data_IF_420509409064
#
_entry.id   IF_420509409064
#
_cell.length_a   1.000
_cell.length_b   1.000
_cell.length_c   1.000
_cell.angle_alpha   90.00
_cell.angle_beta   90.00
_cell.angle_gamma   90.00
#
_symmetry.space_group_name_H-M   'P 1'
#
loop_
_entity.id
_entity.type
_entity.pdbx_description
1 polymer ?
#
# COMPACT_ATOMS: atom_id res chain seq x y z
N UNK A 1 -2.63 -23.66 54.78
CA UNK A 1 -3.43 -22.71 54.86
C UNK A 1 -2.73 -21.07 53.85
N UNK A 2 -2.93 -21.21 52.82
CA UNK A 2 -3.17 -19.42 52.67
C UNK A 2 -1.94 -19.73 51.20
N UNK A 3 -2.93 -19.66 49.86
CA UNK A 3 -2.62 -19.21 48.41
C UNK A 3 -2.56 -18.36 48.16
N UNK A 4 -1.82 -17.57 48.11
CA UNK A 4 -0.85 -16.37 47.25
C UNK A 4 -1.02 -16.42 46.06
N UNK A 5 -2.17 -15.63 45.43
CA UNK A 5 -2.16 -15.68 44.08
C UNK A 5 -1.85 -15.26 42.96
N UNK A 6 -0.65 -15.63 42.45
CA UNK A 6 0.28 -15.39 41.33
C UNK A 6 -0.56 -14.12 40.22
N UNK A 7 -0.01 -13.42 40.28
CA UNK A 7 -0.88 -12.15 39.24
C UNK A 7 -0.71 -13.19 37.98
N UNK A 8 -1.99 -13.24 37.64
CA UNK A 8 -2.26 -13.46 35.64
C UNK A 8 -0.92 -13.38 34.61
N UNK A 9 -0.31 -14.25 34.30
CA UNK A 9 1.06 -14.34 33.05
C UNK A 9 -0.13 -13.85 32.34
N UNK A 10 0.87 -12.42 31.42
CA UNK A 10 0.53 -11.56 30.75
C UNK A 10 0.85 -12.16 29.51
N UNK A 11 -0.47 -11.93 28.88
CA UNK A 11 -0.04 -13.40 27.54
C UNK A 11 1.08 -13.06 26.41
N UNK A 12 1.79 -13.77 26.31
CA UNK A 12 3.00 -13.36 25.24
C UNK A 12 2.26 -12.73 24.17
N UNK A 13 2.81 -11.39 23.22
CA UNK A 13 2.33 -10.52 22.12
C UNK A 13 2.73 -11.64 20.95
N UNK A 14 3.29 -12.50 21.21
CA UNK A 14 4.33 -13.47 19.87
C UNK A 14 3.42 -13.90 19.21
N UNK A 15 1.99 -13.88 18.91
CA UNK A 15 1.28 -14.94 18.25
C UNK A 15 0.08 -13.82 17.26
N UNK A 16 0.25 -12.52 17.82
CA UNK A 16 -0.86 -11.74 17.24
C UNK A 16 -0.16 -11.40 15.61
N UNK A 17 -1.38 -11.08 14.89
CA UNK A 17 -1.35 -11.00 13.42
C UNK A 17 -0.67 -11.90 12.71
N UNK A 18 0.16 -13.73 13.29
CA UNK A 18 0.57 -14.42 12.40
C UNK A 18 -0.92 -15.17 11.67
N UNK A 19 -1.49 -14.85 11.01
CA UNK A 19 -2.97 -15.58 10.65
C UNK A 19 -3.18 -15.26 8.93
N UNK A 20 -3.47 -16.55 8.26
CA UNK A 20 -3.21 -16.73 7.02
C UNK A 20 -4.77 -16.33 7.02
N UNK A 21 -4.97 -16.02 5.30
CA UNK A 21 -6.63 -15.73 4.97
C UNK A 21 -6.89 -17.30 3.87
N UNK A 22 -7.72 -17.63 3.97
CA UNK A 22 -8.26 -18.57 3.28
C UNK A 22 -8.67 -18.89 1.62
N UNK A 23 -8.01 -19.56 0.93
CA UNK A 23 -8.39 -19.20 -0.44
C UNK A 23 -9.82 -19.44 -0.83
N UNK A 24 -10.42 -18.59 -1.44
CA UNK A 24 -11.93 -18.87 -1.16
C UNK A 24 -12.39 -19.19 -2.89
N UNK A 25 -11.49 -20.18 -3.68
CA UNK A 25 -11.32 -19.66 -5.17
C UNK A 25 -10.50 -18.80 -6.02
N UNK A 26 -9.42 -19.27 -6.53
CA UNK A 26 -8.36 -17.90 -6.89
C UNK A 26 -8.59 -17.07 -6.54
N UNK A 27 -8.35 -16.86 -4.81
CA UNK A 27 -8.58 -15.08 -4.80
C UNK A 27 -6.88 -15.32 -3.76
N UNK A 28 -6.17 -15.49 -4.30
CA UNK A 28 -4.82 -15.44 -3.66
C UNK A 28 -4.10 -14.38 -3.90
N UNK A 29 -4.59 -13.23 -5.00
CA UNK A 29 -4.17 -12.13 -5.46
C UNK A 29 -4.79 -11.36 -4.23
N UNK A 30 -6.42 -11.12 -3.81
CA UNK A 30 -6.62 -10.76 -2.78
C UNK A 30 -5.59 -10.85 -1.54
N UNK A 31 -5.54 -11.82 -1.26
CA UNK A 31 -4.81 -12.77 0.01
C UNK A 31 -3.63 -11.56 0.48
N UNK A 32 -3.01 -11.92 -0.78
CA UNK A 32 -1.76 -11.58 -0.49
C UNK A 32 -1.33 -9.98 -0.87
N UNK A 33 -2.22 -9.11 -1.34
CA UNK A 33 -2.30 -7.48 -0.87
C UNK A 33 -3.19 -7.53 0.23
N UNK A 34 -3.45 -7.73 0.81
CA UNK A 34 -4.35 -7.86 2.63
C UNK A 34 -3.85 -8.17 3.16
N UNK A 35 -2.70 -8.91 3.24
CA UNK A 35 -1.93 -9.27 4.14
C UNK A 35 -0.39 -8.05 4.58
N UNK A 36 -0.14 -7.64 3.37
CA UNK A 36 0.72 -6.57 3.09
C UNK A 36 0.18 -5.46 4.10
N UNK A 37 -1.45 -4.95 3.65
CA UNK A 37 -2.14 -3.86 4.08
C UNK A 37 -2.43 -4.24 5.70
N UNK A 38 -2.34 -5.21 5.96
CA UNK A 38 -3.13 -5.39 7.25
C UNK A 38 -1.66 -5.13 8.37
N UNK A 39 -0.53 -5.52 7.62
CA UNK A 39 0.92 -4.76 8.28
C UNK A 39 1.25 -4.22 8.74
N UNK A 40 0.72 -2.91 8.47
CA UNK A 40 0.89 -1.19 8.25
C UNK A 40 0.62 -1.00 9.84
N UNK A 41 0.87 -1.08 10.96
CA UNK A 41 0.65 -0.55 11.87
C UNK A 41 -0.34 0.49 12.30
N UNK A 42 0.39 1.76 11.85
CA UNK A 42 -0.36 2.97 11.98
C UNK A 42 -1.08 3.01 11.37
N UNK A 43 -1.86 2.53 10.22
CA UNK A 43 -3.00 2.89 8.91
C UNK A 43 -4.25 1.58 10.05
N UNK A 44 -3.41 0.51 10.52
CA UNK A 44 -4.53 0.13 11.41
C UNK A 44 -5.04 -0.09 12.26
N UNK A 45 -4.13 0.47 12.94
CA UNK A 45 -4.65 1.44 14.54
C UNK A 45 -5.86 2.15 14.21
N UNK A 46 -5.55 2.82 13.07
CA UNK A 46 -7.14 3.64 12.89
C UNK A 46 -8.61 2.50 13.11
N UNK A 47 -8.34 1.68 12.46
CA UNK A 47 -9.65 0.67 12.34
C UNK A 47 -9.68 -0.28 13.54
N UNK A 48 -8.77 -0.63 14.08
CA UNK A 48 -8.42 -1.29 15.64
C UNK A 48 -8.92 -0.53 16.92
N UNK A 49 -8.80 1.16 16.40
CA UNK A 49 -9.49 1.59 17.56
C UNK A 49 -10.94 1.92 16.94
N UNK A 50 -11.80 1.53 16.00
CA UNK A 50 -12.88 2.13 16.00
C UNK A 50 -12.92 3.63 15.80
N UNK A 51 -11.58 4.72 15.37
CA UNK A 51 -11.75 5.93 14.42
C UNK A 51 -12.64 5.53 13.52
N UNK A 52 -12.02 4.97 12.50
CA UNK A 52 -13.20 4.91 11.18
C UNK A 52 -14.74 5.53 11.56
N UNK A 53 -15.21 4.72 12.40
CA UNK A 53 -16.80 4.86 12.67
C UNK A 53 -16.86 6.30 12.72
N UNK A 54 -16.60 7.76 12.89
CA UNK A 54 -16.74 9.04 12.85
C UNK A 54 -16.82 9.46 11.27
N UNK A 55 -16.13 8.87 10.70
CA UNK A 55 -15.51 9.03 9.05
C UNK A 55 -16.68 8.67 8.15
N UNK A 56 -16.92 7.78 8.22
CA UNK A 56 -17.98 6.59 7.84
C UNK A 56 -19.35 7.55 7.60
N UNK A 57 -19.56 7.61 6.12
CA UNK A 57 -20.55 8.19 5.96
C UNK A 57 -21.80 7.36 5.73
N UNK A 58 -22.98 7.45 5.99
CA UNK A 58 -24.04 6.33 5.47
C UNK A 58 -23.76 5.04 5.79
N UNK A 59 -25.06 4.53 5.83
CA UNK A 59 -25.02 2.98 6.11
C UNK A 59 -24.61 1.44 4.95
N UNK A 60 -24.94 2.80 3.68
CA UNK A 60 -24.28 1.41 2.56
C UNK A 60 -22.82 1.52 2.32
N UNK A 61 -21.89 1.83 2.77
CA UNK A 61 -20.58 1.88 3.49
C UNK A 61 -19.81 0.29 3.82
N UNK A 62 -19.91 -0.63 3.06
CA UNK A 62 -19.75 -1.74 3.53
C UNK A 62 -18.06 -2.27 3.61
N UNK A 63 -17.55 -1.46 2.53
CA UNK A 63 -15.63 -2.18 2.38
C UNK A 63 -15.47 -2.05 3.62
N UNK A 64 -15.08 -0.32 4.49
CA UNK A 64 -14.24 0.28 5.45
C UNK A 64 -15.16 -1.27 6.26
N UNK A 65 -16.31 -1.28 6.87
CA UNK A 65 -16.90 -2.33 7.83
C UNK A 65 -16.39 -3.37 7.62
N UNK A 66 -16.57 -3.98 6.58
CA UNK A 66 -16.06 -5.54 6.43
C UNK A 66 -14.38 -5.35 6.64
N UNK A 67 -13.97 -5.05 6.17
CA UNK A 67 -11.85 -4.28 6.17
C UNK A 67 -11.68 -4.41 8.09
N UNK A 68 -12.01 -3.61 8.81
CA UNK A 68 -12.29 -3.32 9.75
C UNK A 68 -12.50 -4.98 10.99
N UNK A 69 -13.84 -4.95 10.27
CA UNK A 69 -14.19 -6.75 10.82
C UNK A 69 -13.07 -7.67 10.63
N UNK A 70 -12.87 -7.86 9.68
CA UNK A 70 -11.60 -8.83 9.08
C UNK A 70 -10.45 -8.30 9.65
N UNK A 71 -9.38 -7.03 9.88
CA UNK A 71 -8.68 -6.79 10.56
C UNK A 71 -8.69 -7.33 11.98
N UNK A 72 -9.93 -7.00 12.35
CA UNK A 72 -10.21 -7.35 14.11
C UNK A 72 -10.18 -8.92 14.38
N UNK A 73 -10.67 -9.68 13.14
CA UNK A 73 -10.54 -10.94 13.04
C UNK A 73 -9.10 -12.18 13.12
N UNK A 74 -8.43 -11.31 13.24
CA UNK A 74 -6.99 -11.29 12.53
C UNK A 74 -6.26 -11.23 13.42
N UNK A 75 -6.72 -10.48 14.20
CA UNK A 75 -5.57 -9.81 15.48
C UNK A 75 -6.25 -10.04 16.59
N UNK A 76 -7.21 -10.88 16.66
CA UNK A 76 -8.48 -11.36 17.54
C UNK A 76 -7.70 -13.06 17.86
N UNK A 77 -7.42 -13.45 16.57
CA UNK A 77 -7.62 -15.02 16.59
C UNK A 77 -6.21 -15.41 16.95
N UNK A 78 -5.34 -14.57 17.48
CA UNK A 78 -3.97 -15.24 17.86
C UNK A 78 -4.31 -15.68 19.70
N UNK A 79 -5.39 -16.37 20.11
CA UNK A 79 -5.28 -17.42 21.42
C UNK A 79 -5.33 -18.93 20.71
N UNK A 80 -5.31 -19.06 19.51
CA UNK A 80 -5.62 -20.61 19.05
C UNK A 80 -3.91 -21.20 18.92
N UNK A 81 -3.39 -21.55 19.71
CA UNK A 81 -2.34 -21.82 19.43
C UNK A 81 -1.45 -23.35 18.69
N UNK A 82 -2.07 -22.71 17.07
CA UNK A 82 -2.24 -24.13 16.28
C UNK A 82 -1.44 -23.55 14.77
N UNK A 83 -0.07 -23.43 14.21
CA UNK A 83 0.76 -23.40 13.54
C UNK A 83 -0.33 -23.63 12.64
N UNK A 84 -1.50 -24.49 12.51
CA UNK A 84 -2.35 -24.76 11.93
C UNK A 84 -3.89 -24.38 11.55
N UNK A 85 -3.61 -23.01 12.35
CA UNK A 85 -5.07 -22.57 12.49
C UNK A 85 -5.97 -22.50 10.58
N UNK A 86 -6.68 -22.58 10.38
CA UNK A 86 -8.02 -22.28 9.46
C UNK A 86 -7.39 -20.90 9.32
N UNK A 87 -7.52 -20.19 8.16
CA UNK A 87 -7.22 -19.03 7.67
C UNK A 87 -8.44 -18.38 7.62
N UNK A 88 -8.95 -16.58 8.31
CA UNK A 88 -9.58 -15.93 8.18
C UNK A 88 -10.55 -16.16 6.71
N UNK A 89 -11.44 -16.11 6.96
CA UNK A 89 -12.31 -15.82 5.45
C UNK A 89 -12.20 -14.52 5.40
N UNK A 90 -12.32 -14.53 4.00
CA UNK A 90 -12.27 -12.73 3.19
C UNK A 90 -13.63 -12.58 2.39
N UNK A 91 -14.53 -13.57 2.69
CA UNK A 91 -15.57 -13.71 1.60
C UNK A 91 -16.83 -12.35 1.51
N UNK A 92 -16.78 -11.69 3.05
CA UNK A 92 -18.02 -10.44 3.49
C UNK A 92 -17.08 -9.56 2.53
N UNK A 93 -15.81 -9.52 3.05
CA UNK A 93 -15.30 -8.43 2.16
C UNK A 93 -14.74 -8.58 0.67
N UNK A 94 -14.82 -9.85 0.13
CA UNK A 94 -14.86 -9.80 -1.25
C UNK A 94 -16.34 -9.25 -1.76
N UNK A 95 -17.39 -9.79 -1.06
CA UNK A 95 -18.97 -9.84 -1.71
C UNK A 95 -19.01 -7.97 -1.73
N UNK A 96 -18.16 -7.42 -0.81
CA UNK A 96 -18.65 -5.80 -0.85
C UNK A 96 -17.80 -5.53 -1.81
N UNK A 97 -16.54 -5.82 -2.38
CA UNK A 97 -15.60 -5.35 -3.50
C UNK A 97 -16.45 -5.57 -4.89
N UNK A 98 -17.25 -6.92 -4.76
CA UNK A 98 -17.62 -7.17 -6.02
C UNK A 98 -18.71 -6.24 -6.33
N UNK A 99 -19.64 -5.57 -5.31
CA UNK A 99 -20.83 -4.59 -5.86
C UNK A 99 -20.42 -3.14 -6.60
N UNK A 100 -19.02 -2.51 -5.61
CA UNK A 100 -18.57 -1.77 -6.87
C UNK A 100 -17.60 -2.36 -7.82
N UNK A 101 -16.76 -3.35 -7.65
CA UNK A 101 -15.75 -3.58 -9.16
C UNK A 101 -16.28 -5.05 -9.61
N UNK A 102 -17.60 -4.99 -10.34
CA UNK A 102 -17.94 -6.57 -10.47
C UNK A 102 -16.23 -7.35 -11.73
N UNK A 103 -15.54 -6.45 -11.96
CA UNK A 103 -14.22 -7.40 -12.55
C UNK A 103 -13.82 -8.16 -11.79
N UNK A 104 -13.87 -8.15 -10.36
CA UNK A 104 -13.58 -8.96 -9.57
C UNK A 104 -14.23 -9.87 -9.10
N UNK A 105 -15.82 -10.34 -9.51
CA UNK A 105 -16.74 -11.38 -9.50
C UNK A 105 -16.47 -12.55 -10.33
N UNK A 106 -16.90 -13.71 -9.63
CA UNK A 106 -16.41 -15.39 -9.72
C UNK A 106 -15.55 -15.75 -9.19
N UNK A 107 -14.90 -16.59 -10.33
CA UNK A 107 -13.52 -17.13 -9.32
C UNK A 107 -12.21 -17.10 -10.40
N UNK A 108 -12.04 -15.93 -11.23
CA UNK A 108 -10.90 -16.33 -12.00
C UNK A 108 -9.64 -15.51 -11.91
N UNK A 109 -8.32 -15.69 -11.55
CA UNK A 109 -7.38 -14.48 -11.40
C UNK A 109 -7.38 -13.39 -11.86
N UNK A 110 -6.63 -12.55 -10.87
CA UNK A 110 -6.95 -11.26 -11.32
C UNK A 110 -5.84 -10.37 -10.75
N UNK A 111 -5.46 -9.48 -11.12
CA UNK A 111 -4.26 -8.38 -10.46
C UNK A 111 -4.23 -8.10 -9.01
N UNK A 112 -2.94 -8.13 -8.37
CA UNK A 112 -3.15 -7.94 -7.24
C UNK A 112 -3.14 -6.52 -6.72
N UNK A 113 -2.34 -5.73 -8.18
CA UNK A 113 -2.51 -4.35 -7.86
C UNK A 113 -3.66 -3.60 -8.40
N UNK A 114 -4.49 -3.97 -9.69
CA UNK A 114 -5.99 -3.39 -10.02
C UNK A 114 -6.96 -3.96 -8.82
N UNK A 115 -6.40 -4.79 -7.79
CA UNK A 115 -7.52 -5.34 -6.70
C UNK A 115 -7.00 -4.50 -5.45
N UNK A 116 -6.14 -4.25 -5.21
CA UNK A 116 -5.17 -3.00 -4.17
C UNK A 116 -5.34 -1.97 -4.16
N UNK A 117 -5.70 -1.13 -6.03
CA UNK A 117 -6.12 0.10 -5.95
C UNK A 117 -7.74 0.43 -5.83
N UNK A 118 -8.55 -0.92 -6.15
CA UNK A 118 -10.08 -0.81 -6.35
C UNK A 118 -10.27 -0.43 -4.53
N UNK A 119 -9.57 -1.63 -3.47
CA UNK A 119 -9.85 -1.62 -2.43
C UNK A 119 -9.57 -0.33 -1.68
N UNK A 120 -8.23 0.25 -1.94
CA UNK A 120 -7.17 1.89 -1.55
C UNK A 120 -8.81 2.64 -1.79
N UNK A 121 -9.38 2.53 -3.17
CA UNK A 121 -10.23 3.97 -3.77
C UNK A 121 -11.78 3.50 -2.64
N UNK A 122 -12.16 2.17 -2.59
CA UNK A 122 -13.34 1.83 -2.26
C UNK A 122 -13.52 2.47 -0.64
N UNK A 123 -12.24 2.18 0.29
CA UNK A 123 -11.95 2.47 1.61
C UNK A 123 -12.01 4.55 1.71
N UNK A 124 -11.34 4.57 0.49
CA UNK A 124 -10.89 6.16 0.71
C UNK A 124 -12.75 6.72 0.38
N UNK A 125 -13.01 6.51 -0.40
CA UNK A 125 -14.82 6.79 -0.62
C UNK A 125 -15.26 6.72 0.44
N UNK A 126 -15.28 5.33 0.80
CA UNK A 126 -16.46 4.78 2.30
C UNK A 126 -15.81 5.71 3.38
N UNK A 127 -14.27 6.58 3.52
CA UNK A 127 -14.29 7.23 4.71
C UNK A 127 -13.97 8.76 4.20
N UNK A 128 -13.94 8.94 3.43
CA UNK A 128 -14.46 10.62 2.81
C UNK A 128 -14.96 11.39 3.59
N UNK A 129 -14.10 12.51 4.21
CA UNK A 129 -14.10 13.73 5.38
C UNK A 129 -15.01 14.76 4.34
N UNK A 130 -15.05 14.89 3.01
CA UNK A 130 -15.16 15.80 2.47
C UNK A 130 -16.64 15.84 1.60
N UNK A 131 -17.87 16.52 2.35
CA UNK A 131 -18.99 15.91 2.10
C UNK A 131 -19.45 16.93 0.93
N UNK A 132 -19.29 17.88 0.70
CA UNK A 132 -19.43 18.88 -0.70
C UNK A 132 -18.32 19.08 -1.08
N UNK A 133 -17.93 18.85 -2.33
CA UNK A 133 -16.54 19.67 -3.34
C UNK A 133 -17.10 20.67 -3.50
N UNK A 134 -15.68 21.19 -3.19
CA UNK A 134 -15.51 22.51 -3.76
C UNK A 134 -15.98 23.29 -5.24
N UNK A 135 -16.16 24.05 -5.44
CA UNK A 135 -16.37 24.22 -7.10
C UNK A 135 -14.94 24.05 -8.04
N UNK A 136 -14.83 23.72 -8.99
CA UNK A 136 -13.43 23.58 -9.73
C UNK A 136 -12.61 24.59 -10.00
N UNK A 137 -11.36 24.99 -9.87
CA UNK A 137 -9.88 26.35 -9.71
C UNK A 137 -9.76 25.30 -10.70
N UNK A 138 -8.76 25.99 -11.83
CA UNK A 138 -7.78 25.48 -12.44
C UNK A 138 -6.44 26.22 -11.54
N UNK A 139 -5.61 25.61 -10.94
CA UNK A 139 -4.57 26.34 -10.36
C UNK A 139 -3.69 26.20 -11.73
N UNK A 140 -2.95 27.62 -11.19
CA UNK A 140 -1.30 28.04 -12.11
C UNK A 140 -0.34 28.28 -11.14
N UNK A 141 0.47 27.48 -11.17
CA UNK A 141 1.70 27.72 -11.42
C UNK A 141 2.47 28.76 -11.30
N UNK A 142 2.59 29.77 -10.85
CA UNK A 142 3.61 30.76 -11.04
C UNK A 142 4.70 31.31 -9.88
N UNK A 143 5.66 30.27 -10.73
CA UNK A 143 7.15 30.77 -10.14
C UNK A 143 7.28 32.18 -10.07
N UNK A 144 7.08 32.91 -10.86
CA UNK A 144 7.54 34.82 -10.67
C UNK A 144 7.16 35.26 -9.21
N UNK A 145 5.99 34.58 -8.17
CA UNK A 145 5.13 34.98 -7.58
C UNK A 145 5.49 34.24 -5.83
N UNK A 146 5.92 33.03 -6.20
CA UNK A 146 6.29 31.82 -5.36
C UNK A 146 6.87 30.78 -5.92
N UNK A 147 7.92 30.27 -4.03
CA UNK A 147 9.09 29.20 -4.47
C UNK A 147 8.47 28.09 -5.16
N UNK A 148 8.79 27.08 -5.27
CA UNK A 148 8.02 25.56 -5.51
C UNK A 148 7.63 25.11 -4.49
N UNK A 149 7.95 25.03 -3.29
CA UNK A 149 7.56 24.84 -2.29
C UNK A 149 6.16 25.80 -2.45
N UNK A 150 6.02 26.64 -1.85
CA UNK A 150 4.58 27.36 -2.06
C UNK A 150 3.75 26.78 -2.57
N UNK A 151 4.04 26.73 -4.12
CA UNK A 151 3.23 26.64 -4.97
C UNK A 151 2.66 24.93 -4.60
N UNK A 152 3.23 23.84 -4.27
CA UNK A 152 3.08 22.69 -4.23
C UNK A 152 2.51 22.71 -2.97
N UNK A 153 2.52 23.21 -1.69
CA UNK A 153 1.80 23.24 -0.32
C UNK A 153 0.29 23.52 -0.94
N UNK A 154 0.34 24.98 -1.71
CA UNK A 154 -1.44 25.44 -2.00
C UNK A 154 -1.96 24.49 -3.02
N UNK A 155 -1.34 23.80 -3.76
CA UNK A 155 -2.19 22.55 -4.79
C UNK A 155 -2.20 21.35 -3.45
N UNK A 156 -1.69 20.94 -2.72
CA UNK A 156 -1.61 20.08 -1.87
C UNK A 156 -3.00 20.38 -0.78
N UNK A 157 -3.25 21.26 -0.32
CA UNK A 157 -4.03 21.87 0.24
C UNK A 157 -5.69 21.78 -0.51
N UNK A 158 -5.60 22.55 -1.71
CA UNK A 158 -6.75 23.04 -2.74
C UNK A 158 -7.28 20.83 -2.56
N UNK A 159 -6.26 20.31 -3.30
CA UNK A 159 -6.36 18.79 -3.17
C UNK A 159 -7.09 18.19 -2.04
N UNK A 160 -7.00 18.85 -0.73
CA UNK A 160 -6.78 17.85 0.42
C UNK A 160 -8.84 18.61 0.49
N UNK A 161 -8.70 19.77 0.11
CA UNK A 161 -10.44 20.36 0.12
C UNK A 161 -10.96 19.78 -0.41
N UNK A 162 -11.02 18.86 -1.65
CA UNK A 162 -11.61 18.22 -2.32
C UNK A 162 -12.06 16.74 -1.95
N UNK A 163 -11.09 15.76 -1.32
CA UNK A 163 -10.74 14.47 -1.10
C UNK A 163 -10.04 14.35 -0.19
N UNK A 164 -10.49 14.29 0.97
CA UNK A 164 -9.60 13.72 2.79
C UNK A 164 -10.15 12.58 3.01
N UNK A 165 -9.07 11.75 3.48
CA UNK A 165 -9.27 10.26 4.03
C UNK A 165 -8.13 9.91 5.10
N UNK A 166 -8.58 8.92 5.71
CA UNK A 166 -7.39 8.33 6.39
C UNK A 166 -5.98 7.61 5.29
N UNK A 167 -6.94 7.28 3.88
CA UNK A 167 -5.79 6.64 2.94
C UNK A 167 -4.89 8.01 2.45
N UNK A 168 -5.50 9.20 2.36
CA UNK A 168 -5.00 10.15 2.03
C UNK A 168 -3.90 10.59 2.81
N UNK A 169 -4.05 10.68 4.01
CA UNK A 169 -2.99 10.70 5.20
C UNK A 169 -2.11 9.43 5.34
N UNK A 170 -2.08 8.60 4.75
CA UNK A 170 -1.03 7.46 4.59
C UNK A 170 -0.37 6.98 3.79
N UNK A 171 -0.95 7.28 2.50
CA UNK A 171 -0.60 7.05 1.10
C UNK A 171 -0.46 8.02 0.32
N UNK A 172 -0.83 9.06 0.45
CA UNK A 172 -0.94 10.23 -0.27
C UNK A 172 0.90 10.72 -0.21
N UNK A 173 1.22 10.56 -1.94
CA UNK A 173 2.83 11.72 -2.14
C UNK A 173 1.84 12.97 -3.32
N UNK A 174 2.81 12.89 -3.41
CA UNK A 174 2.78 14.37 -4.80
C UNK A 174 3.87 14.62 -5.70
N UNK A 175 3.95 14.39 -6.89
CA UNK A 175 4.96 14.28 -8.06
C UNK A 175 4.76 15.97 -8.80
N UNK A 176 5.67 16.25 -9.05
CA UNK A 176 6.05 17.55 -9.73
C UNK A 176 6.13 17.26 -11.15
N UNK A 177 5.42 18.05 -11.93
CA UNK A 177 5.47 17.72 -13.58
C UNK A 177 5.67 18.99 -14.15
N UNK A 178 7.11 19.15 -14.39
CA UNK A 178 7.20 19.84 -15.57
C UNK A 178 7.30 20.39 -17.05
N UNK A 179 6.43 20.95 -17.97
CA UNK A 179 6.49 19.94 -19.55
C UNK A 179 7.19 21.80 -19.91
N UNK A 180 7.91 21.73 -20.82
CA UNK A 180 8.37 22.55 -21.53
C UNK A 180 7.85 22.78 -22.93
N UNK A 181 7.43 23.56 -23.66
CA UNK A 181 6.77 23.80 -24.74
C UNK A 181 7.99 23.65 -26.09
N UNK A 182 8.60 22.32 -26.46
CA UNK A 182 10.01 22.61 -28.13
C UNK A 182 9.17 23.60 -28.94
N UNK A 183 8.47 24.42 -29.30
CA UNK A 183 7.68 25.71 -30.18
C UNK A 183 8.59 26.95 -29.47
N UNK A 184 7.38 27.24 -28.08
CA UNK A 184 7.75 28.74 -27.52
C UNK A 184 8.59 28.87 -26.38
N UNK A 185 8.93 27.80 -26.21
CA UNK A 185 10.01 27.71 -25.03
C UNK A 185 8.90 27.70 -23.81
N UNK A 186 7.82 28.09 -23.81
CA UNK A 186 7.12 27.99 -22.28
C UNK A 186 7.48 27.03 -21.61
N UNK A 187 7.19 27.04 -20.25
CA UNK A 187 7.08 25.95 -19.19
C UNK A 187 6.12 26.30 -18.17
N UNK A 188 5.40 25.28 -18.46
CA UNK A 188 4.22 24.74 -16.97
C UNK A 188 4.67 23.69 -16.43
N UNK A 189 4.38 24.03 -15.33
CA UNK A 189 4.76 23.40 -13.58
C UNK A 189 2.99 22.90 -13.02
N UNK A 190 3.23 21.79 -13.00
CA UNK A 190 1.76 21.31 -12.19
C UNK A 190 2.38 19.76 -11.04
N UNK A 191 1.49 19.73 -10.14
CA UNK A 191 1.24 18.94 -9.14
C UNK A 191 0.36 17.80 -9.19
N UNK A 192 0.78 16.75 -9.07
CA UNK A 192 0.26 15.76 -9.29
C UNK A 192 0.10 14.76 -7.76
N UNK A 193 -1.23 14.48 -6.67
CA UNK A 193 -1.51 13.71 -5.94
C UNK A 193 -1.20 12.01 -6.23
N UNK A 194 -0.41 10.95 -6.09
CA UNK A 194 -0.35 9.79 -5.98
C UNK A 194 -0.69 8.96 -5.18
N UNK A 195 -1.30 7.66 -5.22
CA UNK A 195 -1.15 6.45 -3.73
C UNK A 195 -0.10 5.46 -4.04
N UNK A 196 0.06 5.22 -5.42
CA UNK A 196 1.27 4.47 -5.49
C UNK A 196 2.03 4.67 -6.78
N UNK A 197 3.48 4.03 -6.95
CA UNK A 197 4.55 4.81 -7.69
C UNK A 197 4.44 2.90 -8.72
N UNK A 198 3.93 3.04 -10.04
CA UNK A 198 4.13 2.16 -11.16
C UNK A 198 5.02 2.25 -11.45
N UNK A 199 6.42 1.57 -11.86
CA UNK A 199 7.31 1.43 -11.94
C UNK A 199 7.28 0.02 -12.92
N UNK A 200 7.98 1.03 -14.71
CA UNK A 200 7.86 0.23 -15.25
C UNK A 200 9.40 -0.68 -15.65
N UNK A 201 9.54 -1.46 -16.14
CA UNK A 201 10.84 -1.96 -16.81
C UNK A 201 11.21 -2.11 -18.45
N UNK A 202 10.33 -0.88 -18.94
CA UNK A 202 10.35 -0.83 -20.14
C UNK A 202 11.62 -0.10 -20.14
N UNK A 203 12.31 0.08 -21.73
CA UNK A 203 13.83 0.82 -21.67
C UNK A 203 14.73 -0.70 -22.09
N UNK A 204 15.99 0.51 -21.87
CA UNK A 204 17.22 -0.13 -21.96
C UNK A 204 17.63 -1.42 -20.06
N UNK A 205 16.38 -0.99 -19.68
CA UNK A 205 16.33 -1.94 -18.38
C UNK A 205 16.07 -3.64 -18.66
N UNK A 206 15.32 -3.62 -20.06
CA UNK A 206 15.39 -5.07 -19.98
C UNK A 206 16.06 -5.71 -20.20
N UNK A 207 17.29 -4.96 -21.36
CA UNK A 207 18.28 -5.91 -21.65
C UNK A 207 19.50 -6.53 -20.54
N UNK A 208 19.17 -5.10 -19.07
CA UNK A 208 19.94 -6.05 -18.25
C UNK A 208 19.26 -6.87 -17.24
N UNK A 209 20.17 -7.87 -17.38
CA UNK A 209 19.35 -9.47 -16.47
C UNK A 209 19.23 -8.79 -14.41
N UNK A 210 19.82 -7.85 -14.47
CA UNK A 210 19.63 -7.03 -12.96
C UNK A 210 19.73 -5.41 -13.01
N UNK A 211 18.30 -5.33 -12.62
CA UNK A 211 17.90 -4.04 -12.17
C UNK A 211 17.39 -3.43 -11.02
N UNK A 212 18.57 -2.49 -10.49
CA UNK A 212 18.01 -2.07 -9.39
C UNK A 212 16.63 -1.55 -9.02
N UNK A 213 16.41 -0.92 -7.82
CA UNK A 213 15.11 -0.13 -7.74
C UNK A 213 15.06 1.25 -7.99
N UNK A 214 16.35 1.67 -7.30
CA UNK A 214 16.83 3.15 -7.80
C UNK A 214 17.18 3.29 -9.13
N UNK A 215 17.43 2.47 -9.91
CA UNK A 215 17.43 3.02 -11.26
C UNK A 215 15.98 2.59 -11.85
N UNK A 216 15.26 1.93 -11.43
CA UNK A 216 13.77 1.95 -11.67
C UNK A 216 13.09 3.46 -11.57
N UNK A 217 13.04 4.01 -10.08
CA UNK A 217 13.20 4.90 -9.91
C UNK A 217 13.17 6.49 -10.64
N UNK A 218 14.52 6.28 -11.04
CA UNK A 218 15.42 7.27 -11.69
C UNK A 218 14.73 7.14 -13.40
N UNK A 219 14.59 6.16 -13.96
CA UNK A 219 13.58 5.99 -15.07
C UNK A 219 12.21 5.97 -14.88
N UNK A 220 11.78 6.50 -14.16
CA UNK A 220 10.12 6.82 -13.49
C UNK A 220 10.33 8.36 -13.28
N UNK A 221 11.11 9.03 -12.74
CA UNK A 221 11.64 10.27 -12.46
C UNK A 221 11.69 11.20 -14.12
N UNK A 222 12.42 10.53 -14.97
CA UNK A 222 13.53 11.11 -15.79
C UNK A 222 12.63 10.75 -16.83
N UNK A 223 10.90 9.97 -17.05
CA UNK A 223 9.90 9.73 -18.02
C UNK A 223 9.94 11.70 -18.94
N UNK A 224 11.01 12.09 -19.43
CA UNK A 224 11.10 12.93 -20.57
C UNK A 224 10.61 11.69 -21.63
N UNK A 225 9.44 12.20 -21.77
CA UNK A 225 9.96 11.48 -23.77
C UNK A 225 10.33 12.65 -24.79
N UNK A 226 11.25 11.41 -24.91
CA UNK A 226 12.58 12.08 -25.79
C UNK A 226 13.96 11.47 -25.05
N UNK A 227 14.67 10.81 -25.53
CA UNK A 227 16.06 10.39 -25.18
C UNK A 227 17.38 11.15 -25.76
N UNK A 228 17.68 11.72 -24.92
CA UNK A 228 19.48 11.89 -24.83
C UNK A 228 19.96 12.60 -23.83
N UNK A 229 21.12 11.98 -23.20
CA UNK A 229 21.72 11.43 -21.76
C UNK A 229 21.96 12.79 -20.59
N UNK A 230 21.32 12.44 -19.75
CA UNK A 230 21.69 13.46 -18.45
C UNK A 230 21.51 13.22 -17.26
N UNK A 231 22.63 13.24 -16.94
CA UNK A 231 23.19 12.64 -15.52
C UNK A 231 22.31 14.90 -14.96
N UNK A 232 21.69 14.21 -14.26
CA UNK A 232 21.53 15.78 -12.97
C UNK A 232 22.12 15.91 -11.97
N UNK A 233 23.39 16.79 -11.86
CA UNK A 233 24.23 16.95 -10.56
C UNK A 233 23.57 17.85 -9.88
N UNK A 234 22.31 18.14 -10.20
CA UNK A 234 21.67 19.38 -9.21
C UNK A 234 20.22 18.64 -8.42
N UNK A 235 20.52 17.14 -7.74
CA UNK A 235 19.57 16.95 -6.75
C UNK A 235 19.31 18.00 -6.12
N UNK A 236 18.53 19.01 -5.84
CA UNK A 236 18.23 19.84 -5.11
C UNK A 236 17.92 19.27 -3.10
N UNK A 237 18.92 19.11 -2.68
CA UNK A 237 18.84 18.50 -1.47
C UNK A 237 18.13 19.73 -0.41
N UNK A 238 16.56 20.17 -0.82
CA UNK A 238 16.19 21.25 -0.02
C UNK A 238 15.20 20.21 0.76
N UNK A 239 14.81 18.69 0.16
CA UNK A 239 13.69 18.23 1.01
C UNK A 239 14.32 17.58 2.05
N UNK A 240 13.64 17.36 2.62
CA UNK A 240 14.14 16.34 4.16
C UNK A 240 14.21 14.75 3.40
N UNK A 241 15.68 14.21 3.76
CA UNK A 241 16.09 12.71 3.66
C UNK A 241 14.78 11.95 3.90
N UNK A 242 13.96 11.28 3.10
CA UNK A 242 13.09 10.57 3.74
C UNK A 242 13.64 9.26 3.11
N UNK A 243 13.95 8.41 4.48
CA UNK A 243 14.26 7.12 4.45
C UNK A 243 13.37 6.21 4.39
N UNK A 244 13.19 5.41 3.86
CA UNK A 244 12.06 4.34 3.99
C UNK A 244 12.57 2.96 4.20
N UNK A 245 11.80 1.87 5.31
CA UNK A 245 11.22 0.35 5.29
C UNK A 245 10.75 -0.11 4.52
N UNK A 246 11.69 -1.65 3.70
CA UNK A 246 10.55 -2.42 3.84
C UNK A 246 9.64 -2.99 4.63
N UNK A 247 8.16 -3.10 4.55
CA UNK A 247 7.57 -3.64 5.16
C UNK A 247 6.97 -4.70 4.59
N UNK A 248 6.61 -5.41 3.64
CA UNK A 248 5.49 -6.09 3.15
C UNK A 248 5.99 -6.14 1.45
N UNK A 249 5.64 -7.27 0.61
CA UNK A 249 5.79 -7.54 -0.50
C UNK A 249 4.64 -8.56 -0.70
N UNK A 250 4.22 -8.14 -1.66
CA UNK A 250 3.15 -9.29 -3.09
C UNK A 250 4.34 -9.90 -3.79
N UNK A 251 4.37 -11.45 -3.47
CA UNK A 251 5.32 -12.02 -4.79
C UNK A 251 4.25 -12.67 -5.57
N UNK A 252 4.79 -12.43 -6.69
CA UNK A 252 3.57 -13.28 -8.46
C UNK A 252 4.81 -14.17 -9.03
N UNK A 253 4.11 -15.76 -8.88
CA UNK A 253 4.76 -16.78 -9.55
C UNK A 253 3.63 -17.30 -10.83
N UNK A 254 4.31 -17.34 -12.27
CA UNK A 254 3.53 -17.55 -13.13
C UNK A 254 3.17 -16.83 -14.07
N UNK A 255 2.10 -17.00 -15.10
CA UNK A 255 1.15 -15.92 -15.61
C UNK A 255 0.20 -15.53 -14.97
N UNK A 256 -0.48 -14.43 -15.74
CA UNK A 256 -1.61 -13.53 -15.47
C UNK A 256 -2.64 -14.37 -15.39
N UNK A 257 -2.74 -15.48 -16.31
CA UNK A 257 -4.29 -16.53 -16.65
C UNK A 257 -3.36 -17.89 -15.70
N UNK A 258 -3.11 -18.06 -14.98
CA UNK A 258 -2.03 -19.36 -14.20
C UNK A 258 -1.24 -18.78 -13.29
N UNK A 259 -1.31 -18.22 -12.70
CA UNK A 259 -0.24 -17.67 -11.76
C UNK A 259 -0.90 -18.33 -10.11
N UNK A 260 -0.02 -17.47 -9.89
CA UNK A 260 0.06 -17.46 -7.44
C UNK A 260 0.54 -16.42 -6.92
N UNK A 261 -0.16 -15.48 -6.16
CA UNK A 261 0.43 -14.69 -5.42
C UNK A 261 0.45 -15.43 -4.03
N UNK A 262 1.61 -14.75 -3.14
CA UNK A 262 2.04 -15.15 -1.93
C UNK A 262 2.49 -13.73 -1.55
N UNK A 263 2.40 -13.53 -0.02
CA UNK A 263 3.20 -12.28 0.35
C UNK A 263 4.23 -12.10 1.59
N UNK A 264 4.98 -11.42 1.78
CA UNK A 264 6.21 -11.79 2.89
C UNK A 264 5.62 -9.75 3.70
N UNK A 265 5.60 -10.57 4.77
CA UNK A 265 5.68 -9.18 5.24
C UNK A 265 6.26 -9.14 6.78
N UNK A 266 6.62 -8.03 7.34
CA UNK A 266 6.95 -7.77 8.81
C UNK A 266 6.38 -7.88 9.64
N UNK A 267 6.10 -8.73 10.43
CA UNK A 267 4.90 -8.76 11.66
C UNK A 267 5.56 -7.20 12.48
N UNK A 268 5.02 -6.38 12.94
CA UNK A 268 4.69 -4.99 13.26
C UNK A 268 4.86 -5.41 14.70
N UNK A 269 4.51 -6.69 15.93
CA UNK A 269 4.67 -6.58 17.15
C UNK A 269 5.75 -7.76 17.62
N UNK A 270 6.81 -8.61 16.87
CA UNK A 270 8.12 -9.19 16.77
C UNK A 270 9.24 -8.68 15.90
N UNK A 271 8.43 -7.75 15.19
CA UNK A 271 9.88 -7.20 13.87
C UNK A 271 10.42 -8.64 13.06
N UNK A 272 9.50 -9.85 13.29
CA UNK A 272 9.96 -10.69 12.18
C UNK A 272 9.41 -10.75 10.74
N UNK A 273 10.29 -11.69 9.97
CA UNK A 273 9.27 -11.88 8.68
C UNK A 273 8.27 -13.38 8.59
N UNK A 274 7.25 -13.00 8.07
CA UNK A 274 6.35 -14.13 7.35
C UNK A 274 5.70 -14.11 6.30
N UNK A 275 6.06 -15.12 5.66
CA UNK A 275 5.29 -15.84 4.27
C UNK A 275 4.20 -15.85 4.66
N UNK A 276 2.93 -15.86 4.33
CA UNK A 276 1.54 -15.86 3.89
C UNK A 276 1.27 -16.63 2.38
N UNK A 277 0.83 -17.58 2.69
CA UNK A 277 0.69 -18.79 1.43
C UNK A 277 -0.96 -18.93 2.01
N UNK A 278 -2.01 -17.91 1.00
CA UNK A 278 -3.39 -18.63 1.67
C UNK A 278 -3.36 -18.49 3.08
N UNK A 279 -4.03 -19.52 3.92
CA UNK A 279 -4.04 -19.71 4.83
C UNK A 279 -2.55 -20.41 5.61
N UNK A 280 -1.63 -20.94 4.70
CA UNK A 280 -0.81 -20.93 5.33
C UNK A 280 0.36 -19.95 6.02
N UNK A 281 1.26 -20.03 7.05
CA UNK A 281 2.07 -19.13 7.26
C UNK A 281 3.21 -19.32 7.90
N UNK A 282 4.44 -19.48 7.51
CA UNK A 282 5.78 -19.75 7.55
C UNK A 282 6.51 -18.24 8.36
N UNK A 283 7.27 -18.31 9.08
CA UNK A 283 8.53 -17.59 9.67
C UNK A 283 9.51 -17.66 8.48
N UNK A 284 10.20 -16.33 7.78
CA UNK A 284 10.69 -16.64 6.56
C UNK A 284 12.49 -15.75 7.39
N UNK A 285 13.20 -15.90 6.89
CA UNK A 285 14.69 -15.14 7.01
C UNK A 285 14.84 -14.25 5.45
N UNK A 286 14.95 -13.20 5.43
CA UNK A 286 14.89 -12.14 4.12
C UNK A 286 16.52 -12.80 3.31
N UNK A 287 17.23 -12.47 4.46
CA UNK A 287 18.74 -12.28 4.05
C UNK A 287 19.11 -13.93 3.19
N UNK A 288 18.24 -15.29 3.31
CA UNK A 288 18.19 -15.83 2.54
C UNK A 288 16.96 -15.86 1.61
N UNK A 289 16.50 -15.23 1.77
CA UNK A 289 15.38 -15.29 0.48
C UNK A 289 15.26 -14.85 -0.76
N UNK A 290 16.11 -15.83 -1.92
CA UNK A 290 16.56 -15.85 -3.28
C UNK A 290 15.06 -15.52 -4.36
N UNK A 291 15.30 -14.31 -4.48
CA UNK A 291 13.81 -13.71 -5.62
C UNK A 291 14.39 -14.08 -7.27
N UNK A 292 15.95 -14.12 -7.44
CA UNK A 292 16.10 -14.45 -8.55
C UNK A 292 16.25 -16.41 -9.26
N UNK A 293 15.52 -16.56 -9.07
CA UNK A 293 15.79 -18.09 -9.32
C UNK A 293 14.65 -18.43 -10.03
N UNK A 294 14.98 -19.08 -11.28
CA UNK A 294 13.71 -19.69 -12.11
C UNK A 294 12.93 -20.63 -11.33
N UNK A 295 11.47 -20.06 -11.51
CA UNK A 295 10.79 -20.87 -10.67
C UNK A 295 10.52 -19.71 -9.13
N UNK A 296 11.16 -19.22 -8.76
CA UNK A 296 11.29 -18.41 -7.66
C UNK A 296 9.83 -17.27 -7.77
N UNK A 297 9.40 -17.19 -6.48
CA UNK A 297 8.03 -15.83 -6.72
C UNK A 297 9.04 -14.89 -6.73
N UNK A 298 8.26 -14.00 -8.09
CA UNK A 298 8.94 -12.66 -8.35
C UNK A 298 8.28 -11.39 -7.59
N UNK A 299 8.73 -10.32 -6.55
CA UNK A 299 8.41 -9.27 -6.20
C UNK A 299 7.43 -8.36 -7.35
N UNK A 300 6.46 -8.08 -6.71
CA UNK A 300 5.49 -7.20 -7.78
C UNK A 300 5.03 -6.14 -7.11
N UNK A 301 4.49 -6.35 -5.85
CA UNK A 301 4.27 -4.82 -5.49
C UNK A 301 4.92 -4.86 -3.53
N UNK A 302 5.88 -3.61 -3.53
CA UNK A 302 6.20 -3.56 -2.59
C UNK A 302 6.13 -2.28 -1.85
N UNK A 303 6.02 -2.58 -0.39
CA UNK A 303 5.11 -1.97 0.74
C UNK A 303 6.69 -1.16 1.73
N UNK A 304 6.33 0.11 1.19
CA UNK A 304 7.55 1.10 2.24
C UNK A 304 6.63 1.77 3.07
N UNK A 305 7.64 1.90 4.25
CA UNK A 305 7.08 3.09 5.73
C UNK A 305 8.12 3.90 5.80
N UNK A 306 7.89 5.26 5.95
CA UNK A 306 9.10 6.04 5.88
C UNK A 306 9.44 6.16 7.93
N UNK A 307 10.49 6.16 7.44
CA UNK A 307 11.66 6.03 9.06
C UNK A 307 11.57 7.46 9.42
N UNK A 308 10.48 7.94 10.19
CA UNK A 308 10.18 9.33 11.04
C UNK A 308 8.79 9.28 11.23
N UNK A 309 7.78 8.01 11.68
CA UNK A 309 6.91 7.92 12.22
C UNK A 309 7.24 7.49 13.83
N UNK A 310 8.27 6.88 14.24
CA UNK A 310 8.46 6.50 15.43
C UNK A 310 9.41 7.71 16.15
N UNK A 311 8.81 8.83 16.26
CA UNK A 311 8.96 9.67 17.00
C UNK A 311 8.44 10.48 17.96
N UNK A 312 8.11 10.09 19.18
CA UNK A 312 7.55 10.67 20.65
C UNK A 312 6.44 9.63 20.60
#
# INVERSE_FOLDING_TARGET
MKNINSPPVKKSKTNMGITGLTNIGNTCFMNSALQCLFNLPEFNDYFLQDKYVKDLRSNNKEIAKQYAKLLKNIRGSGSSNSYYSRGENTQDLKRAIEKVAPIFSGYGQQDSQEFLRCLIDGLHEDLNRIVRKPPYRELQADLSKHDIKHISHDWFNYYKSIDDSVIQDFFRGQLSNKVTCNKCGYESLAFDNFLDISLSFSGRATLLHNVSLEQLIQVFLNKEDQIEEYYCSKYDNSFDDAIYDLVGIVNHSGSLSGGHYTSECMNPYDHRWYRFNDSHVSEVNMDQTQYDTSGSPSPYILFYVKRNLHKN
#
